data_IF_883735137416
#
_entry.id   IF_883735137416
#
_cell.length_a   1.000
_cell.length_b   1.000
_cell.length_c   1.000
_cell.angle_alpha   90.00
_cell.angle_beta   90.00
_cell.angle_gamma   90.00
#
_symmetry.space_group_name_H-M   'P 1'
#
loop_
_entity.id
_entity.type
_entity.pdbx_description
1 polymer ?
#
# COMPACT_ATOMS: atom_id res chain seq x y z
N UNK A 1 -10.15 -5.43 12.12
CA UNK A 1 -10.37 -5.23 13.22
C UNK A 1 -11.67 -4.51 13.20
N UNK A 2 -12.33 -5.38 14.57
CA UNK A 2 -13.53 -4.34 15.52
C UNK A 2 -13.63 -3.17 15.51
N UNK A 3 -12.67 -2.57 15.80
CA UNK A 3 -12.73 -1.03 16.16
C UNK A 3 -13.15 -0.31 15.27
N UNK A 4 -12.75 -0.77 13.94
CA UNK A 4 -13.06 0.11 12.64
C UNK A 4 -14.27 0.81 12.52
N UNK A 5 -15.47 0.12 13.25
CA UNK A 5 -16.78 0.57 13.51
C UNK A 5 -16.74 1.90 14.02
N UNK A 6 -15.84 1.75 15.19
CA UNK A 6 -16.29 3.10 16.15
C UNK A 6 -15.26 4.23 15.91
N UNK A 7 -14.86 3.97 14.56
CA UNK A 7 -13.77 5.33 14.36
C UNK A 7 -14.92 6.35 13.27
N UNK A 8 -14.38 7.54 13.37
CA UNK A 8 -14.66 8.33 12.53
C UNK A 8 -14.63 7.97 11.02
N UNK A 9 -14.82 8.64 9.86
CA UNK A 9 -14.51 8.50 8.41
C UNK A 9 -13.53 8.66 7.89
N UNK A 10 -12.29 9.91 8.95
CA UNK A 10 -11.07 10.62 8.82
C UNK A 10 -10.16 9.30 9.49
N UNK A 11 -10.20 9.02 10.65
CA UNK A 11 -9.65 7.79 11.44
C UNK A 11 -9.85 6.58 10.65
N UNK A 12 -10.99 5.90 9.57
CA UNK A 12 -10.57 5.04 8.77
C UNK A 12 -10.11 5.16 8.16
N UNK A 13 -10.07 6.28 7.04
CA UNK A 13 -9.01 6.36 5.82
C UNK A 13 -7.50 6.49 6.37
N UNK A 14 -7.22 6.82 8.04
CA UNK A 14 -6.04 6.61 8.04
C UNK A 14 -5.31 5.26 8.17
N UNK A 15 -6.52 4.67 8.97
CA UNK A 15 -5.86 2.78 9.09
C UNK A 15 -5.81 1.98 7.84
N UNK A 16 -6.46 2.91 6.58
CA UNK A 16 -6.60 2.06 4.94
C UNK A 16 -5.51 2.13 4.47
N UNK A 17 -5.07 3.96 5.34
CA UNK A 17 -3.72 4.44 4.20
C UNK A 17 -2.44 3.77 4.83
N UNK A 18 -2.96 3.46 6.45
CA UNK A 18 -1.37 2.57 7.20
C UNK A 18 -1.43 1.05 6.59
N UNK A 19 -2.41 0.65 5.49
CA UNK A 19 -2.67 -0.84 5.76
C UNK A 19 -2.13 -0.75 3.97
N UNK A 20 -2.52 0.17 3.23
CA UNK A 20 -1.82 0.26 1.78
C UNK A 20 -0.29 0.49 1.36
N UNK A 21 0.50 1.85 2.66
CA UNK A 21 1.95 1.52 3.21
C UNK A 21 2.43 0.47 3.67
N UNK A 22 1.44 -0.28 4.30
CA UNK A 22 2.39 -1.62 4.32
C UNK A 22 2.95 -2.67 3.32
N UNK A 23 1.40 -2.47 2.76
CA UNK A 23 1.72 -3.47 1.11
C UNK A 23 2.64 -3.00 0.28
N UNK A 24 2.92 -1.48 0.21
CA UNK A 24 3.84 -1.31 -0.77
C UNK A 24 5.08 -1.60 0.17
N UNK A 25 5.27 -1.27 1.38
CA UNK A 25 6.70 -2.09 2.04
C UNK A 25 6.88 -3.46 1.82
N UNK A 26 6.02 -4.12 1.98
CA UNK A 26 6.03 -5.77 1.40
C UNK A 26 6.37 -5.64 -0.16
N UNK A 27 5.81 -5.21 -1.28
CA UNK A 27 6.08 -5.46 -2.60
C UNK A 27 7.71 -4.69 -2.67
N UNK A 28 8.39 -3.71 -2.10
CA UNK A 28 9.41 -3.64 -1.96
C UNK A 28 10.59 -4.69 -1.73
N UNK A 29 9.94 -4.77 -0.25
CA UNK A 29 10.93 -6.04 -0.13
C UNK A 29 10.89 -7.21 -0.81
N UNK A 30 9.83 -7.62 -1.35
CA UNK A 30 10.37 -8.74 -2.08
C UNK A 30 10.81 -8.57 -3.39
N UNK A 31 11.01 -7.30 -3.88
CA UNK A 31 11.78 -6.92 -5.27
C UNK A 31 13.29 -7.37 -4.82
N UNK A 32 13.62 -6.73 -3.66
CA UNK A 32 15.02 -6.42 -2.73
C UNK A 32 15.14 -8.16 -2.82
N UNK A 33 14.86 -8.75 -1.95
CA UNK A 33 14.87 -10.37 -2.18
C UNK A 33 15.25 -10.89 -2.98
N UNK A 34 14.42 -10.77 -4.51
CA UNK A 34 14.35 -11.51 -5.13
C UNK A 34 15.25 -10.83 -6.44
N UNK A 35 15.72 -9.67 -6.10
CA UNK A 35 16.90 -8.65 -6.97
C UNK A 35 15.76 -8.57 -8.44
N UNK A 36 14.92 -8.38 -8.17
CA UNK A 36 13.99 -8.15 -10.04
C UNK A 36 13.85 -6.59 -10.44
N UNK A 37 14.21 -5.75 -9.69
CA UNK A 37 13.70 -4.33 -10.07
C UNK A 37 13.79 -4.39 -11.32
N UNK A 38 14.66 -4.58 -12.37
CA UNK A 38 15.01 -4.40 -13.65
C UNK A 38 14.03 -5.28 -14.18
N UNK A 39 13.71 -6.13 -14.09
CA UNK A 39 12.85 -7.19 -14.67
C UNK A 39 11.60 -6.82 -14.75
N UNK A 40 10.76 -7.30 -15.87
CA UNK A 40 9.64 -6.88 -16.27
C UNK A 40 8.61 -8.49 -15.86
N UNK A 41 7.81 -8.10 -14.21
CA UNK A 41 8.20 -9.52 -13.12
C UNK A 41 6.70 -9.06 -12.86
N UNK A 42 5.49 -9.99 -12.26
CA UNK A 42 4.13 -9.84 -11.80
C UNK A 42 4.89 -8.89 -10.52
N UNK A 43 5.88 -8.87 -9.52
CA UNK A 43 6.58 -8.30 -8.42
C UNK A 43 6.42 -7.02 -8.99
N UNK A 44 6.89 -6.59 -9.87
CA UNK A 44 7.28 -5.08 -10.51
C UNK A 44 5.50 -4.81 -10.65
N UNK A 45 5.00 -5.57 -11.11
CA UNK A 45 3.39 -4.67 -11.54
C UNK A 45 2.90 -4.54 -10.14
N UNK A 46 3.14 -5.53 -9.28
CA UNK A 46 2.75 -5.62 -8.06
C UNK A 46 2.82 -3.91 -7.23
N UNK A 47 4.32 -3.95 -7.65
CA UNK A 47 4.96 -2.83 -6.59
C UNK A 47 4.35 -1.33 -7.26
N UNK A 48 3.61 -1.15 -8.85
CA UNK A 48 3.19 -0.63 -9.41
C UNK A 48 1.95 -0.13 -8.85
N UNK A 49 0.81 -1.27 -8.97
CA UNK A 49 -0.59 -1.16 -8.26
C UNK A 49 -0.59 -0.55 -6.69
N UNK A 50 0.51 -1.10 -6.18
CA UNK A 50 0.68 -1.08 -4.84
C UNK A 50 1.00 0.73 -4.57
N UNK A 51 1.90 1.38 -5.44
CA UNK A 51 2.20 2.86 -5.87
C UNK A 51 1.22 3.66 -5.62
N UNK A 52 -0.09 3.30 -6.71
CA UNK A 52 -1.30 3.91 -7.26
C UNK A 52 -2.37 3.72 -6.24
N UNK A 53 -2.26 2.90 -5.42
CA UNK A 53 -2.90 2.60 -4.06
C UNK A 53 -2.79 3.75 -3.06
N UNK A 54 -1.28 3.78 -2.63
CA UNK A 54 -0.70 4.59 -1.48
C UNK A 54 -0.95 5.95 -2.26
N UNK A 55 -1.14 6.31 -3.31
CA UNK A 55 -1.19 7.66 -3.84
C UNK A 55 -2.66 8.11 -4.08
N UNK A 56 -3.61 6.54 -4.41
CA UNK A 56 -4.90 7.12 -4.06
C UNK A 56 -5.38 7.91 -2.68
N UNK A 57 -4.87 6.64 -1.96
CA UNK A 57 -5.22 6.99 -0.40
C UNK A 57 -4.79 8.77 -0.03
N UNK A 58 -3.38 9.22 -0.63
CA UNK A 58 -2.91 10.07 0.01
C UNK A 58 -3.87 11.48 -0.17
N UNK A 59 -4.18 11.15 -1.68
CA UNK A 59 -4.78 12.51 -1.79
C UNK A 59 -6.15 12.30 -1.55
N UNK A 60 -6.68 11.18 -0.98
CA UNK A 60 -8.17 11.49 -0.08
C UNK A 60 -8.17 11.94 0.94
N UNK A 61 -6.73 12.05 1.71
CA UNK A 61 -6.21 12.11 2.92
C UNK A 61 -6.23 13.90 2.80
N UNK A 62 -5.87 14.10 1.76
CA UNK A 62 -5.78 15.77 1.89
C UNK A 62 -6.95 16.71 1.34
#
# INVERSE_FOLDING_TARGET
MSQMNKLDQRQQLMVVTMEECGELVQACSKILRRQELYADTKYVQNLKDEIGDVYTMLKLMV
#
